data_IF_859232453545
#
_entry.id   IF_859232453545
#
_cell.length_a   1.000
_cell.length_b   1.000
_cell.length_c   1.000
_cell.angle_alpha   90.00
_cell.angle_beta   90.00
_cell.angle_gamma   90.00
#
_symmetry.space_group_name_H-M   'P 1'
#
loop_
_entity.id
_entity.type
_entity.pdbx_description
1 polymer ?
#
# COMPACT_ATOMS: atom_id res chain seq x y z
N UNK A 1 8.97 -1.26 63.03
CA UNK A 1 8.89 -0.98 61.80
C UNK A 1 8.14 -1.99 61.32
N UNK A 2 7.17 -1.17 60.57
CA UNK A 2 5.98 -1.87 59.68
C UNK A 2 6.66 -1.53 58.37
N UNK A 3 7.13 -2.63 57.64
CA UNK A 3 7.69 -2.44 56.67
C UNK A 3 6.06 -2.89 55.46
N UNK A 4 5.87 -1.69 54.54
CA UNK A 4 5.00 -1.73 53.67
C UNK A 4 5.45 -1.89 52.47
N UNK A 5 5.53 -3.45 51.83
CA UNK A 5 5.47 -3.69 50.70
C UNK A 5 4.38 -3.41 49.64
N UNK A 6 4.89 -2.46 48.59
CA UNK A 6 4.19 -2.33 47.59
C UNK A 6 4.06 -2.65 46.49
N UNK A 7 3.36 -4.04 45.79
CA UNK A 7 3.66 -4.58 44.75
C UNK A 7 3.51 -3.93 43.98
N UNK A 8 4.36 -3.49 42.63
CA UNK A 8 4.03 -3.02 41.68
C UNK A 8 3.34 -4.03 40.54
N UNK A 9 2.31 -3.98 39.86
CA UNK A 9 1.46 -4.89 38.99
C UNK A 9 1.94 -3.80 37.89
N UNK A 10 2.66 -4.32 37.10
CA UNK A 10 3.36 -4.30 35.69
C UNK A 10 1.83 -4.94 34.86
N UNK A 11 0.94 -4.16 34.45
CA UNK A 11 -0.18 -4.34 33.40
C UNK A 11 0.77 -4.46 32.45
N UNK A 12 1.31 -5.61 32.22
CA UNK A 12 1.69 -5.80 30.30
C UNK A 12 0.45 -5.32 29.45
N UNK A 13 0.52 -4.33 29.15
CA UNK A 13 -0.35 -4.29 27.74
C UNK A 13 -0.21 -5.50 26.80
N UNK A 14 -1.10 -6.23 26.37
CA UNK A 14 -0.84 -7.26 25.43
C UNK A 14 -0.94 -6.37 24.07
N UNK A 15 -0.10 -5.93 23.32
CA UNK A 15 -0.05 -5.37 22.48
C UNK A 15 -0.87 -6.03 21.54
N UNK A 16 -1.92 -5.54 20.82
CA UNK A 16 -2.71 -5.48 19.61
C UNK A 16 -1.86 -6.02 18.49
N UNK A 17 -1.12 -6.59 18.15
CA UNK A 17 -0.34 -6.99 16.99
C UNK A 17 -1.07 -8.20 16.06
N UNK A 18 -1.11 -7.81 14.84
CA UNK A 18 -1.82 -8.37 13.86
C UNK A 18 -1.14 -9.19 12.74
N UNK A 19 -1.16 -10.43 12.28
CA UNK A 19 -0.10 -11.07 11.36
C UNK A 19 -0.37 -12.04 10.49
N UNK A 20 0.86 -12.01 9.34
CA UNK A 20 0.75 -13.40 8.69
C UNK A 20 1.16 -14.43 9.18
N UNK A 21 1.00 -15.46 9.04
CA UNK A 21 1.15 -16.70 9.72
C UNK A 21 1.57 -17.82 7.80
N UNK A 22 2.30 -18.59 8.13
CA UNK A 22 2.89 -19.33 6.54
C UNK A 22 1.93 -20.50 7.07
N UNK A 23 1.32 -21.16 8.07
CA UNK A 23 0.75 -21.84 7.91
C UNK A 23 -0.13 -21.93 9.80
N UNK A 24 -1.53 -22.71 9.69
CA UNK A 24 -1.64 -23.01 11.19
C UNK A 24 -0.69 -23.55 11.92
N UNK A 25 0.46 -24.71 11.63
CA UNK A 25 0.68 -25.05 12.41
C UNK A 25 1.78 -24.09 13.30
N UNK A 26 2.31 -23.26 12.61
CA UNK A 26 2.79 -22.76 13.12
C UNK A 26 2.86 -21.12 14.21
N UNK A 27 1.47 -20.50 13.62
CA UNK A 27 0.79 -20.21 14.89
C UNK A 27 0.42 -20.80 15.64
N UNK A 28 -0.26 -22.11 15.94
CA UNK A 28 -0.39 -22.54 16.74
C UNK A 28 0.49 -22.76 18.07
N UNK A 29 2.25 -23.28 17.46
CA UNK A 29 3.13 -23.35 18.16
C UNK A 29 3.95 -22.08 19.06
N UNK A 30 3.71 -21.19 18.34
CA UNK A 30 4.05 -19.43 18.56
C UNK A 30 3.11 -18.96 19.85
N UNK A 31 1.75 -19.13 19.35
CA UNK A 31 0.41 -18.20 20.18
C UNK A 31 -0.17 -19.36 21.38
N UNK A 32 0.13 -20.73 20.99
CA UNK A 32 -0.70 -21.90 21.92
C UNK A 32 -2.52 -21.94 21.61
N UNK A 33 -2.89 -20.87 20.53
CA UNK A 33 -4.04 -20.84 20.14
C UNK A 33 -4.50 -21.85 19.23
N UNK A 34 -5.75 -22.80 19.47
CA UNK A 34 -6.14 -23.79 17.65
C UNK A 34 -6.23 -23.24 16.91
N UNK A 35 -7.28 -21.87 17.03
CA UNK A 35 -7.44 -21.51 15.57
C UNK A 35 -6.67 -19.90 15.80
N UNK A 36 -6.90 -19.45 14.58
CA UNK A 36 -6.53 -17.82 14.05
C UNK A 36 -7.70 -16.98 14.51
N UNK A 37 -7.04 -16.00 15.68
CA UNK A 37 -7.95 -15.04 15.81
C UNK A 37 -8.14 -13.77 14.79
N UNK A 38 -8.83 -13.13 14.61
CA UNK A 38 -9.44 -12.11 13.63
C UNK A 38 -8.85 -11.36 13.18
N UNK A 39 -7.63 -11.05 13.87
CA UNK A 39 -6.30 -10.10 13.46
C UNK A 39 -5.72 -10.52 12.75
N UNK A 40 -5.49 -12.34 12.50
CA UNK A 40 -4.32 -13.16 12.23
C UNK A 40 -5.16 -13.60 10.89
N UNK A 41 -3.98 -13.70 9.71
CA UNK A 41 -4.36 -14.55 8.66
C UNK A 41 -2.73 -15.79 8.03
N UNK A 42 -3.96 -16.23 7.44
CA UNK A 42 -2.26 -17.36 6.62
C UNK A 42 -1.64 -16.60 5.20
N UNK A 43 -0.65 -17.11 4.51
CA UNK A 43 -0.41 -16.56 3.70
C UNK A 43 -1.48 -16.97 2.36
N UNK A 44 -2.08 -18.64 2.70
CA UNK A 44 -2.95 -18.78 1.52
C UNK A 44 -4.07 -18.30 1.63
N UNK A 45 -4.79 -17.42 2.67
CA UNK A 45 -5.49 -16.92 3.30
C UNK A 45 -5.56 -15.22 2.03
N UNK A 46 -4.83 -14.72 2.37
CA UNK A 46 -4.39 -13.84 1.24
C UNK A 46 -4.30 -13.83 0.17
N UNK A 47 -3.54 -15.14 -0.34
CA UNK A 47 -3.34 -15.11 -1.47
C UNK A 47 -4.52 -15.39 -2.60
N UNK A 48 -5.92 -15.60 -1.59
CA UNK A 48 -7.00 -16.68 -2.03
C UNK A 48 -8.10 -15.18 -1.81
N UNK A 49 -7.27 -14.01 -1.28
CA UNK A 49 -8.57 -13.18 -0.84
C UNK A 49 -9.89 -14.05 0.05
N UNK A 50 -9.41 -14.56 0.72
CA UNK A 50 -10.37 -15.69 1.61
C UNK A 50 -11.23 -14.36 2.56
N UNK A 51 -12.25 -15.00 3.47
CA UNK A 51 -12.69 -13.95 4.20
C UNK A 51 -12.06 -13.93 5.60
N UNK A 52 -11.10 -14.69 6.36
CA UNK A 52 -10.19 -14.37 6.85
C UNK A 52 -8.97 -13.33 6.47
N UNK A 53 -9.17 -13.35 5.61
CA UNK A 53 -8.08 -12.16 4.94
C UNK A 53 -8.65 -10.81 5.21
N UNK A 54 -9.86 -11.02 4.19
CA UNK A 54 -10.95 -9.78 4.80
C UNK A 54 -11.36 -9.22 5.62
N UNK A 55 -11.27 -10.40 6.83
CA UNK A 55 -12.06 -9.45 8.33
C UNK A 55 -10.37 -9.23 9.05
N UNK A 56 -9.20 -9.66 8.62
CA UNK A 56 -8.09 -9.37 8.90
C UNK A 56 -7.65 -7.58 8.38
N UNK A 57 -7.99 -7.33 7.27
CA UNK A 57 -8.42 -6.12 6.86
C UNK A 57 -9.27 -5.05 7.29
N UNK A 58 -10.30 -6.00 7.55
CA UNK A 58 -11.04 -4.57 8.54
C UNK A 58 -10.70 -4.41 9.85
N UNK A 59 -10.43 -5.63 10.48
CA UNK A 59 -9.75 -5.76 12.14
C UNK A 59 -8.40 -4.20 12.02
N UNK A 60 -7.47 -4.50 10.98
CA UNK A 60 -6.32 -3.82 10.93
C UNK A 60 -6.64 -2.19 10.38
N UNK A 61 -7.60 -1.92 9.56
CA UNK A 61 -8.11 -0.52 9.22
C UNK A 61 -8.96 -0.02 10.41
N UNK A 62 -9.69 -0.89 11.08
CA UNK A 62 -10.34 -0.03 12.38
C UNK A 62 -9.23 0.02 13.54
N UNK A 63 -8.84 -0.70 13.44
CA UNK A 63 -7.46 -0.47 14.50
C UNK A 63 -6.26 0.23 14.26
N UNK A 64 -6.45 0.97 13.14
CA UNK A 64 -4.75 1.71 12.51
C UNK A 64 -3.76 1.03 12.12
N UNK A 65 -3.37 -0.29 12.36
CA UNK A 65 -2.68 -1.19 12.04
C UNK A 65 -2.04 -1.30 10.85
N UNK A 66 -1.48 -0.17 10.40
CA UNK A 66 -0.37 -0.48 8.85
C UNK A 66 1.07 -1.08 8.56
N UNK A 67 1.33 -0.84 9.98
CA UNK A 67 2.73 -1.50 9.83
C UNK A 67 2.87 -3.37 9.75
N UNK A 68 1.33 -3.67 9.65
CA UNK A 68 1.05 -5.33 9.85
C UNK A 68 1.36 -5.70 8.43
N UNK A 69 1.09 -4.68 7.23
CA UNK A 69 1.26 -4.95 6.06
C UNK A 69 3.09 -4.36 5.19
N UNK A 70 3.75 -5.41 6.06
CA UNK A 70 5.74 -5.15 6.02
C UNK A 70 6.27 -5.45 4.60
N UNK A 71 5.45 -6.07 3.46
CA UNK A 71 5.86 -5.98 2.08
C UNK A 71 4.81 -5.25 1.13
N UNK A 72 5.22 -4.79 0.41
CA UNK A 72 4.55 -4.59 -1.14
C UNK A 72 3.50 -5.57 -1.56
N UNK A 73 3.97 -7.28 -1.57
CA UNK A 73 3.05 -8.44 -1.68
C UNK A 73 1.67 -7.54 -0.71
N UNK A 74 1.74 -7.86 0.63
CA UNK A 74 0.74 -7.65 1.30
C UNK A 74 0.09 -6.23 1.07
N UNK A 75 0.77 -4.85 0.81
CA UNK A 75 -0.08 -3.94 0.80
C UNK A 75 -0.95 -3.69 -0.96
N UNK A 76 0.02 -4.32 -1.27
CA UNK A 76 -1.00 -4.36 -3.15
C UNK A 76 -2.31 -5.05 -2.55
N UNK A 77 -2.20 -6.38 -1.70
CA UNK A 77 -3.15 -7.50 -1.56
C UNK A 77 -4.36 -6.55 -0.75
N UNK A 78 -3.90 -5.79 0.03
CA UNK A 78 -5.01 -4.84 0.32
C UNK A 78 -5.44 -3.71 -0.07
N UNK A 79 -4.80 -3.40 -0.87
CA UNK A 79 -5.43 -2.17 -1.78
C UNK A 79 -6.21 -2.89 -2.90
N UNK A 80 -5.80 -4.31 -3.08
CA UNK A 80 -7.08 -4.81 -3.84
C UNK A 80 -8.40 -5.16 -3.14
N UNK A 81 -8.08 -5.70 -2.16
CA UNK A 81 -9.56 -6.15 -1.20
C UNK A 81 -10.35 -4.55 -1.15
N UNK A 82 -9.16 -3.44 -0.27
CA UNK A 82 -10.14 -1.89 -0.36
C UNK A 82 -10.95 -1.61 -1.59
N UNK A 83 -10.24 -1.45 -2.69
CA UNK A 83 -10.87 -0.94 -3.75
C UNK A 83 -12.29 -1.80 -3.66
N UNK A 84 -12.23 -2.91 -4.10
CA UNK A 84 -13.13 -3.80 -3.90
C UNK A 84 -14.03 -3.73 -2.86
N UNK A 85 -14.14 -3.51 -1.43
CA UNK A 85 -14.86 -3.13 -0.87
C UNK A 85 -15.40 -1.79 -0.62
N UNK A 86 -14.52 -0.81 -1.44
CA UNK A 86 -15.02 0.56 -1.18
C UNK A 86 -15.86 0.83 -2.24
N UNK A 87 -16.44 -0.10 -3.71
CA UNK A 87 -16.61 -0.16 -4.71
C UNK A 87 -18.09 -0.79 -4.25
N UNK A 88 -17.67 -2.14 -3.64
CA UNK A 88 -19.60 -2.64 -2.81
C UNK A 88 -20.15 -1.22 -2.40
N UNK A 89 -19.82 -0.45 -1.90
CA UNK A 89 -20.37 0.33 -1.19
C UNK A 89 -20.50 1.72 -1.61
N UNK A 90 -19.99 1.39 -3.05
CA UNK A 90 -20.67 2.59 -4.20
C UNK A 90 -19.68 3.53 -4.33
N UNK A 91 -18.34 3.57 -3.63
CA UNK A 91 -17.99 4.61 -4.34
C UNK A 91 -17.15 4.59 -5.36
N UNK A 92 -16.55 5.95 -5.84
CA UNK A 92 -15.95 5.73 -7.36
C UNK A 92 -14.66 6.85 -7.05
N UNK A 93 -14.31 6.58 -5.97
CA UNK A 93 -12.71 6.79 -5.73
C UNK A 93 -11.53 5.86 -6.31
N UNK A 94 -10.71 6.78 -7.55
CA UNK A 94 -9.73 5.49 -8.47
C UNK A 94 -8.93 5.76 -7.43
N UNK A 95 -8.13 6.31 -6.37
CA UNK A 95 -6.94 6.00 -6.58
C UNK A 95 -6.33 4.85 -5.89
N UNK A 96 -7.06 4.06 -4.90
CA UNK A 96 -7.15 2.83 -4.45
C UNK A 96 -6.63 1.61 -5.28
N UNK A 97 -7.44 1.93 -6.55
CA UNK A 97 -6.95 0.89 -7.65
C UNK A 97 -5.66 1.41 -8.22
N UNK A 98 -5.50 2.64 -8.61
CA UNK A 98 -4.11 3.03 -9.27
C UNK A 98 -2.63 2.75 -7.77
N UNK A 99 -2.95 2.72 -6.74
CA UNK A 99 -2.07 2.42 -5.90
C UNK A 99 -1.78 0.98 -5.97
N UNK A 100 -3.15 0.29 -5.93
CA UNK A 100 -3.05 -1.20 -6.28
C UNK A 100 -2.38 -1.47 -7.73
N UNK A 101 -2.39 -1.30 -8.76
CA UNK A 101 -1.23 -1.11 -10.08
C UNK A 101 -0.40 -0.59 -9.72
N UNK A 102 -0.09 0.43 -9.12
CA UNK A 102 1.80 0.78 -8.82
C UNK A 102 2.48 -0.44 -8.06
N UNK A 103 1.69 -0.66 -6.89
CA UNK A 103 2.14 -1.82 -6.25
C UNK A 103 2.22 -2.96 -6.76
N UNK A 104 1.56 -3.12 -7.58
CA UNK A 104 1.99 -3.84 -9.15
C UNK A 104 2.80 -4.32 -9.61
N UNK A 105 3.12 -3.06 -10.25
CA UNK A 105 4.83 -2.78 -10.85
C UNK A 105 6.08 -2.88 -10.19
N UNK A 106 5.91 -1.77 -8.53
CA UNK A 106 7.02 -2.13 -7.88
C UNK A 106 7.37 -3.12 -7.51
N UNK A 107 6.51 -4.25 -7.04
CA UNK A 107 6.70 -5.94 -7.13
C UNK A 107 7.64 -6.21 -8.50
N UNK A 108 7.70 -5.56 -9.11
CA UNK A 108 8.26 -6.56 -10.56
C UNK A 108 10.09 -6.34 -10.28
N UNK A 109 10.59 -5.29 -9.31
CA UNK A 109 11.71 -4.93 -9.20
C UNK A 109 12.24 -6.13 -8.34
N UNK A 110 11.41 -6.74 -7.54
CA UNK A 110 12.07 -8.09 -7.02
C UNK A 110 11.64 -9.48 -8.00
N UNK A 111 11.21 -9.30 -8.92
CA UNK A 111 10.80 -10.56 -9.79
C UNK A 111 11.52 -10.79 -11.23
N UNK A 112 11.95 -12.17 -11.71
CA UNK A 112 12.91 -12.33 -13.19
C UNK A 112 11.97 -12.03 -13.67
N UNK A 113 12.02 -11.31 -15.18
CA UNK A 113 13.42 -11.40 -15.67
C UNK A 113 14.27 -9.51 -14.83
N UNK A 114 12.90 -8.50 -14.98
CA UNK A 114 13.21 -7.74 -14.73
C UNK A 114 14.02 -7.09 -13.02
N UNK A 115 14.62 -8.35 -11.99
CA UNK A 115 15.72 -7.99 -10.71
C UNK A 115 16.81 -8.16 -11.51
N UNK A 116 17.04 -8.59 -12.50
CA UNK A 116 18.20 -8.69 -13.33
C UNK A 116 18.71 -7.37 -13.70
N UNK A 117 17.91 -6.34 -13.42
CA UNK A 117 18.35 -4.86 -14.03
C UNK A 117 17.92 -4.35 -13.06
N UNK A 118 17.29 -4.32 -11.95
CA UNK A 118 17.29 -3.40 -10.67
C UNK A 118 18.24 -3.68 -9.80
N UNK A 119 19.01 -2.84 -9.63
CA UNK A 119 19.69 -2.44 -7.92
C UNK A 119 19.45 -2.56 -7.05
N UNK A 120 20.40 -2.79 -5.41
CA UNK A 120 19.44 -3.02 -4.42
C UNK A 120 18.98 -1.48 -4.07
N UNK A 121 19.43 -0.56 -4.41
CA UNK A 121 18.91 1.16 -4.27
C UNK A 121 17.61 1.70 -4.93
N UNK A 122 17.32 0.25 -6.30
CA UNK A 122 15.71 0.62 -6.63
C UNK A 122 15.03 -0.24 -6.28
N UNK A 123 15.39 -1.14 -5.27
CA UNK A 123 14.05 -1.89 -4.99
C UNK A 123 14.14 -1.67 -3.17
N UNK A 124 15.27 -0.59 -2.82
CA UNK A 124 14.95 -0.26 -1.78
C UNK A 124 14.13 0.94 -1.33
N UNK A 125 14.34 2.10 -3.07
CA UNK A 125 13.63 2.87 -3.02
C UNK A 125 12.16 2.33 -3.38
N UNK A 126 11.67 1.59 -4.05
CA UNK A 126 10.41 0.96 -4.13
C UNK A 126 9.99 0.56 -3.43
N UNK A 127 10.71 -0.06 -1.75
CA UNK A 127 9.56 -0.89 -0.71
C UNK A 127 9.31 0.62 -0.07
N UNK A 128 10.23 1.75 0.16
CA UNK A 128 10.04 2.87 1.13
C UNK A 128 9.17 3.66 0.45
N UNK A 129 8.75 3.81 -0.93
CA UNK A 129 8.10 4.43 -1.52
C UNK A 129 6.77 3.96 -1.02
N UNK A 130 6.45 2.24 -1.32
CA UNK A 130 5.37 1.84 -0.93
C UNK A 130 4.92 1.89 0.11
N UNK A 131 5.75 1.92 0.30
CA UNK A 131 6.01 2.18 2.68
C UNK A 131 5.35 3.53 2.93
N UNK A 132 6.02 4.46 3.14
CA UNK A 132 5.46 5.62 3.01
C UNK A 132 4.18 6.09 2.72
N UNK A 133 4.14 5.86 0.82
CA UNK A 133 2.55 6.37 1.09
C UNK A 133 1.00 5.11 1.44
N UNK A 134 1.52 3.72 1.88
CA UNK A 134 0.76 3.12 2.32
C UNK A 134 0.66 3.42 4.03
N UNK A 135 1.76 4.00 4.95
CA UNK A 135 1.56 4.04 6.37
C UNK A 135 0.44 5.30 6.17
N UNK A 136 1.06 6.61 5.30
CA UNK A 136 0.14 7.67 5.86
C UNK A 136 -1.02 7.80 5.19
N UNK A 137 -1.53 7.31 4.12
CA UNK A 137 -2.80 7.17 3.89
C UNK A 137 -4.06 6.34 4.54
N UNK A 138 -3.12 5.28 5.19
CA UNK A 138 -4.18 4.38 5.61
C UNK A 138 -5.36 5.51 6.96
N UNK A 139 -4.93 6.52 7.19
CA UNK A 139 -6.59 6.79 8.25
C UNK A 139 -7.13 7.22 7.37
N UNK A 140 -6.73 8.04 6.03
CA UNK A 140 -7.75 8.39 5.19
C UNK A 140 -8.59 7.40 4.32
N UNK A 141 -7.93 6.20 4.62
CA UNK A 141 -8.83 4.99 4.21
C UNK A 141 -9.60 4.74 4.92
N UNK A 142 -9.53 4.44 6.16
CA UNK A 142 -10.48 4.20 7.31
C UNK A 142 -11.14 5.39 7.30
N UNK A 143 -11.06 6.57 6.92
CA UNK A 143 -11.93 7.13 7.20
C UNK A 143 -13.29 6.96 5.69
N UNK A 144 -12.72 7.13 4.80
CA UNK A 144 -13.46 6.61 3.55
C UNK A 144 -14.30 5.41 3.58
N UNK A 145 -13.61 4.68 4.12
CA UNK A 145 -14.61 3.18 4.54
C UNK A 145 -15.64 3.18 5.55
N UNK A 146 -15.51 3.89 6.48
CA UNK A 146 -16.67 4.31 7.23
C UNK A 146 -17.50 5.69 6.75
N UNK A 147 -17.00 6.05 5.88
CA UNK A 147 -18.20 7.06 5.77
C UNK A 147 -19.64 6.81 5.04
N UNK A 148 -20.37 7.35 5.73
CA UNK A 148 -21.99 6.88 5.10
C UNK A 148 -22.50 7.95 3.55
N UNK A 149 -21.33 8.94 3.80
CA UNK A 149 -21.57 9.72 2.25
C UNK A 149 -21.23 8.78 1.26
N UNK A 150 -21.80 8.84 0.31
CA UNK A 150 -20.77 7.66 -0.61
C UNK A 150 -20.55 9.05 -1.71
N UNK A 151 -19.33 8.86 -1.92
CA UNK A 151 -18.48 9.67 -2.92
C UNK A 151 -18.62 9.36 -4.57
N UNK A 152 -19.10 9.80 -5.43
CA UNK A 152 -19.83 9.52 -6.71
C UNK A 152 -19.30 11.04 -7.21
N UNK A 153 -18.64 10.54 -8.36
CA UNK A 153 -18.09 11.72 -9.67
C UNK A 153 -17.11 12.42 -9.36
N UNK A 154 -17.98 13.92 -9.11
CA UNK A 154 -16.81 14.92 -8.62
C UNK A 154 -16.10 15.03 -7.13
N UNK A 155 -17.23 14.53 -6.70
CA UNK A 155 -17.05 14.49 -4.91
C UNK A 155 -15.76 13.11 -5.07
N UNK A 156 -15.70 12.36 -5.45
CA UNK A 156 -14.80 11.34 -5.84
C UNK A 156 -13.79 11.84 -6.29
N UNK A 157 -13.50 12.34 -7.57
CA UNK A 157 -12.40 13.30 -8.05
C UNK A 157 -11.82 14.02 -7.20
N UNK A 158 -12.50 14.96 -6.16
CA UNK A 158 -11.62 15.91 -5.45
C UNK A 158 -11.06 15.30 -4.54
N UNK A 159 -11.63 13.83 -3.80
CA UNK A 159 -10.79 13.59 -2.60
C UNK A 159 -9.67 12.48 -3.41
N UNK A 160 -9.70 12.11 -4.60
CA UNK A 160 -8.73 11.52 -5.49
C UNK A 160 -7.36 12.82 -5.75
N UNK A 161 -7.74 13.80 -6.03
CA UNK A 161 -7.03 14.89 -6.44
C UNK A 161 -6.52 15.37 -5.46
N UNK A 162 -7.06 14.99 -3.79
CA UNK A 162 -6.81 15.68 -2.36
C UNK A 162 -5.42 14.74 -2.75
N UNK A 163 -5.61 13.55 -2.45
CA UNK A 163 -4.86 12.53 -1.97
C UNK A 163 -3.69 12.16 -2.63
N UNK A 164 -3.79 12.92 -4.35
CA UNK A 164 -2.72 12.54 -4.96
C UNK A 164 -1.66 13.69 -4.54
N UNK A 165 -2.30 14.88 -4.50
CA UNK A 165 -1.54 16.28 -4.33
C UNK A 165 -0.34 15.70 -2.77
N UNK A 166 -1.38 15.47 -1.83
CA UNK A 166 -0.36 15.17 -0.34
C UNK A 166 0.47 13.55 -0.83
N UNK A 167 0.16 12.65 -1.55
CA UNK A 167 1.67 11.37 -2.33
C UNK A 167 2.37 12.59 -2.61
N UNK A 168 2.19 13.43 -3.18
CA UNK A 168 3.29 14.35 -4.54
C UNK A 168 3.65 15.20 -3.73
N UNK A 169 3.27 15.35 -3.18
CA UNK A 169 3.64 16.66 -2.15
C UNK A 169 4.83 16.61 -1.21
N UNK A 170 3.68 16.02 -0.37
CA UNK A 170 4.48 15.77 0.85
C UNK A 170 4.49 14.36 1.61
N UNK A 171 4.31 13.01 0.81
CA UNK A 171 4.63 12.00 1.53
C UNK A 171 6.22 11.75 0.66
N UNK A 172 5.89 11.29 -1.07
CA UNK A 172 7.33 10.92 -1.21
C UNK A 172 8.31 12.25 -1.94
N UNK A 173 7.91 13.39 -1.61
CA UNK A 173 8.82 14.47 -2.02
C UNK A 173 10.53 14.66 -1.22
N UNK A 174 10.47 14.08 -0.35
CA UNK A 174 11.48 13.98 0.30
C UNK A 174 11.99 12.62 0.21
N UNK A 175 11.36 11.39 -0.20
CA UNK A 175 12.10 10.18 -1.06
C UNK A 175 12.92 10.82 -2.53
N UNK A 176 12.03 11.62 -2.50
CA UNK A 176 12.78 12.11 -4.38
C UNK A 176 13.92 12.93 -4.01
N UNK A 177 14.46 13.55 -2.83
CA UNK A 177 15.21 14.23 -2.43
C UNK A 177 16.54 13.55 -1.93
N UNK A 178 16.64 12.59 -1.60
CA UNK A 178 16.95 11.67 -0.59
C UNK A 178 18.10 10.76 -2.28
N UNK A 179 17.20 10.34 -3.29
CA UNK A 179 17.46 9.74 -4.22
C UNK A 179 19.02 10.23 -5.30
N UNK A 180 20.07 9.29 -5.17
CA UNK A 180 21.11 9.86 -6.04
C UNK A 180 20.62 9.82 -7.62
N UNK A 181 21.65 10.50 -8.26
CA UNK A 181 21.44 10.63 -9.82
C UNK A 181 21.18 10.03 -10.51
N UNK A 182 21.74 8.62 -10.34
CA UNK A 182 22.01 7.48 -11.04
C UNK A 182 20.80 6.55 -11.05
N UNK A 183 20.54 6.35 -9.84
CA UNK A 183 18.97 5.73 -9.12
C UNK A 183 17.70 6.76 -9.78
N UNK A 184 18.27 8.10 -9.48
CA UNK A 184 16.75 8.67 -10.15
C UNK A 184 16.77 8.47 -11.93
N UNK A 185 18.22 8.92 -12.58
CA UNK A 185 17.74 8.38 -13.62
C UNK A 185 17.05 7.12 -14.36
N UNK A 186 17.65 6.27 -13.35
CA UNK A 186 17.05 4.67 -14.20
C UNK A 186 15.58 4.19 -13.14
N UNK A 187 15.04 5.15 -12.56
CA UNK A 187 13.84 5.04 -11.86
C UNK A 187 12.72 6.09 -13.57
N UNK A 188 13.11 6.99 -13.46
CA UNK A 188 13.09 7.59 -14.98
C UNK A 188 12.82 7.21 -16.26
N UNK A 189 13.83 6.15 -16.18
CA UNK A 189 13.92 5.63 -17.83
C UNK A 189 12.70 4.42 -17.38
N UNK A 190 12.90 3.68 -16.58
CA UNK A 190 11.54 3.00 -15.69
C UNK A 190 10.25 3.37 -16.37
N UNK A 191 10.06 4.74 -15.50
CA UNK A 191 8.58 5.20 -15.67
C UNK A 191 8.05 5.73 -16.82
N UNK A 192 9.39 5.84 -17.93
CA UNK A 192 8.80 6.19 -19.63
C UNK A 192 9.06 4.87 -20.29
N UNK A 193 9.45 4.16 -19.69
CA UNK A 193 9.26 2.57 -20.89
C UNK A 193 10.32 2.44 -21.47
N UNK A 194 11.47 3.31 -21.49
CA UNK A 194 12.59 3.16 -22.24
C UNK A 194 13.38 1.73 -22.37
N UNK A 195 13.90 1.70 -23.76
CA UNK A 195 14.59 0.03 -23.50
C UNK A 195 13.72 -1.25 -23.22
N UNK A 196 14.32 -2.24 -22.16
CA UNK A 196 13.61 -3.29 -21.87
C UNK A 196 12.58 -2.84 -20.65
N UNK A 197 12.32 -1.34 -20.21
CA UNK A 197 11.17 -1.09 -19.05
C UNK A 197 9.94 -1.00 -20.11
N UNK A 198 9.88 -0.89 -21.26
CA UNK A 198 9.02 -1.08 -22.30
C UNK A 198 7.59 -2.30 -21.97
N UNK A 199 8.52 -3.03 -21.49
CA UNK A 199 7.53 -4.58 -21.14
C UNK A 199 6.86 -4.17 -19.84
N UNK A 200 7.25 -3.06 -18.83
CA UNK A 200 6.85 -2.77 -17.29
C UNK A 200 5.64 -2.05 -17.68
N UNK A 201 5.84 -0.85 -18.28
CA UNK A 201 4.47 0.40 -18.20
C UNK A 201 4.15 0.21 -19.67
N UNK A 202 2.65 0.27 -19.51
CA UNK A 202 2.34 0.65 -21.26
C UNK A 202 2.31 1.60 -21.74
N UNK A 203 2.15 2.21 -22.82
CA UNK A 203 2.73 2.88 -23.96
C UNK A 203 1.45 4.24 -23.45
N UNK A 204 0.54 3.62 -23.15
CA UNK A 204 -0.61 4.40 -23.17
C UNK A 204 -0.45 5.70 -21.56
N UNK A 205 0.78 5.03 -20.80
CA UNK A 205 0.76 5.29 -19.23
C UNK A 205 2.47 5.92 -19.22
N UNK A 206 2.80 6.24 -20.20
CA UNK A 206 4.74 5.95 -20.15
C UNK A 206 4.48 7.79 -19.40
N UNK A 207 5.52 7.96 -18.33
CA UNK A 207 5.87 9.31 -18.07
C UNK A 207 6.14 9.63 -18.84
N UNK A 208 5.92 11.35 -19.10
CA UNK A 208 6.81 12.21 -20.06
C UNK A 208 7.48 13.38 -19.68
N UNK A 209 7.33 13.89 -18.55
CA UNK A 209 7.94 14.65 -17.40
C UNK A 209 9.25 14.35 -17.00
N UNK A 210 9.28 15.46 -16.26
CA UNK A 210 10.30 15.32 -15.40
C UNK A 210 10.21 14.75 -14.14
N UNK A 211 10.78 13.77 -13.56
CA UNK A 211 10.05 12.69 -12.52
C UNK A 211 10.49 13.17 -11.20
N UNK A 212 11.42 14.08 -11.27
CA UNK A 212 12.06 14.65 -9.55
C UNK A 212 10.83 15.76 -9.59
N UNK A 213 10.72 16.74 -10.81
CA UNK A 213 9.52 17.82 -10.46
C UNK A 213 8.15 17.20 -9.70
N UNK A 214 7.81 17.60 -8.58
CA UNK A 214 6.43 17.46 -7.93
C UNK A 214 5.16 17.32 -8.96
N UNK A 215 5.06 18.64 -9.24
CA UNK A 215 4.02 19.39 -10.09
C UNK A 215 3.70 18.11 -11.41
N UNK A 216 5.14 17.47 -12.26
CA UNK A 216 4.78 16.63 -13.15
C UNK A 216 4.50 15.46 -13.23
N UNK A 217 5.21 14.84 -11.93
CA UNK A 217 4.69 13.54 -11.60
C UNK A 217 2.70 13.75 -10.60
N UNK A 218 2.29 14.68 -10.06
CA UNK A 218 0.91 14.99 -9.77
C UNK A 218 0.37 15.40 -11.22
N UNK A 219 0.31 15.67 -11.89
CA UNK A 219 -0.68 15.95 -13.29
C UNK A 219 -0.57 14.66 -13.98
N UNK A 220 0.75 13.69 -14.18
CA UNK A 220 0.67 12.71 -14.35
C UNK A 220 -0.47 11.61 -14.19
N UNK A 221 0.05 11.80 -12.46
CA UNK A 221 -0.91 10.43 -11.77
C UNK A 221 -2.50 11.22 -12.28
N UNK A 222 -2.93 12.11 -12.32
CA UNK A 222 -4.53 12.74 -11.63
C UNK A 222 -4.87 12.46 -13.72
N UNK A 223 -4.32 13.16 -14.61
CA UNK A 223 -4.71 13.02 -15.99
C UNK A 223 -4.34 11.78 -16.85
N UNK A 224 -3.18 10.97 -16.65
CA UNK A 224 -3.03 9.88 -17.09
C UNK A 224 -2.84 8.72 -16.36
N UNK A 225 -2.61 7.89 -15.10
CA UNK A 225 -2.38 7.66 -14.70
C UNK A 225 -4.05 6.62 -14.09
N UNK A 226 -4.59 7.67 -13.53
CA UNK A 226 -6.44 7.53 -12.88
C UNK A 226 -7.08 7.39 -14.05
N UNK A 227 -7.03 8.09 -14.82
CA UNK A 227 -7.50 7.55 -16.66
C UNK A 227 -7.61 6.63 -16.62
N UNK A 228 -6.31 5.38 -16.79
CA UNK A 228 -5.80 4.32 -17.14
C UNK A 228 -6.61 3.48 -16.68
N UNK A 229 -6.46 3.71 -15.15
CA UNK A 229 -6.46 2.77 -14.12
C UNK A 229 -8.01 2.66 -13.98
N UNK A 230 -9.13 3.29 -14.33
CA UNK A 230 -10.43 3.92 -13.96
C UNK A 230 -10.90 2.64 -15.01
N UNK A 231 -10.65 3.39 -16.51
CA UNK A 231 -10.83 2.40 -17.28
C UNK A 231 -10.43 0.89 -17.40
N UNK A 232 -9.26 0.37 -16.68
CA UNK A 232 -8.77 -0.87 -16.28
C UNK A 232 -9.65 -1.93 -15.36
N UNK A 233 -10.04 -1.28 -14.52
CA UNK A 233 -11.16 -1.75 -13.51
C UNK A 233 -12.63 -1.32 -13.32
N UNK A 234 -12.70 -1.25 -15.11
CA UNK A 234 -13.90 -1.68 -15.01
C UNK A 234 -14.57 -3.13 -15.91
#
# INVERSE_FOLDING_TARGET
MKYTWVFFMLFISQQLLASEWSCLKIYQQETGQQALSEKDWLTSDRRRNSQVWQQANTFNLENQLPSEYSTIRQRRDFYEWYYTAISEKGHDVVWPKMAHYISTKLRLTKAFPFTIFTNKSIKSYANQGSETVFMQVFSNLKILYNSESILKSEAALAWDEAILYKEQADWIQTIYNDIDENTLKTIEKMAKGKGFYSLMVPKAIRFKGDISNQNSRYQYALTQLRVYCKKRYE
#
